data_IF_846430879738
#
_entry.id   IF_846430879738
#
_cell.length_a   1.000
_cell.length_b   1.000
_cell.length_c   1.000
_cell.angle_alpha   90.00
_cell.angle_beta   90.00
_cell.angle_gamma   90.00
#
_symmetry.space_group_name_H-M   'P 1'
#
loop_
_entity.id
_entity.type
_entity.pdbx_description
1 polymer ?
#
# COMPACT_ATOMS: atom_id res chain seq x y z
N UNK A 1 7.76 -23.82 -0.07
CA UNK A 1 6.96 -23.05 -0.53
C UNK A 1 5.69 -23.73 -0.61
N UNK A 2 4.16 -23.19 0.28
CA UNK A 2 3.05 -23.84 0.23
C UNK A 2 1.99 -22.67 -0.67
N UNK A 3 1.24 -22.89 -1.53
CA UNK A 3 0.35 -21.78 -1.96
C UNK A 3 -1.14 -22.14 -1.23
N UNK A 4 -1.82 -21.23 -0.60
CA UNK A 4 -3.15 -21.93 -0.06
C UNK A 4 -4.14 -21.06 -0.88
N UNK A 5 -5.82 -21.54 -1.25
CA UNK A 5 -6.27 -20.29 -1.87
C UNK A 5 -7.48 -20.46 -0.81
N UNK A 6 -8.20 -19.11 -0.52
CA UNK A 6 -9.53 -19.31 0.49
C UNK A 6 -10.04 -20.43 -0.05
N UNK A 7 -10.52 -20.36 -0.95
CA UNK A 7 -11.35 -21.85 -1.72
C UNK A 7 -10.94 -23.29 -0.87
N UNK A 8 -9.76 -23.16 -0.59
CA UNK A 8 -9.16 -24.42 -0.14
C UNK A 8 -9.23 -24.48 1.45
N UNK A 9 -9.26 -23.41 1.81
CA UNK A 9 -9.05 -22.83 3.52
C UNK A 9 -10.40 -23.20 4.31
N UNK A 10 -10.33 -23.45 5.52
CA UNK A 10 -12.01 -23.32 6.40
C UNK A 10 -12.15 -22.11 6.69
N UNK A 11 -11.37 -20.56 6.44
CA UNK A 11 -11.41 -19.46 6.39
C UNK A 11 -12.61 -19.06 5.43
N UNK A 12 -12.12 -19.47 4.36
CA UNK A 12 -13.42 -19.17 3.00
C UNK A 12 -14.80 -19.98 3.34
N UNK A 13 -14.99 -20.86 4.70
CA UNK A 13 -16.13 -21.08 4.81
C UNK A 13 -16.70 -20.71 6.32
N UNK A 14 -16.04 -19.66 6.75
CA UNK A 14 -16.24 -18.90 8.16
C UNK A 14 -15.33 -19.31 9.15
N UNK A 15 -14.13 -20.30 9.11
CA UNK A 15 -13.52 -20.14 10.73
C UNK A 15 -12.77 -18.99 10.79
N UNK A 16 -13.62 -18.16 11.74
CA UNK A 16 -12.02 -17.62 12.49
C UNK A 16 -10.79 -17.23 12.32
N UNK A 17 -10.35 -15.94 11.60
CA UNK A 17 -9.06 -15.73 11.51
C UNK A 17 -8.19 -16.25 12.25
N UNK A 18 -8.35 -15.88 13.88
CA UNK A 18 -7.61 -16.23 14.74
C UNK A 18 -7.41 -18.00 14.83
N UNK A 19 -8.27 -18.50 14.94
CA UNK A 19 -8.22 -20.63 14.46
C UNK A 19 -7.25 -20.74 13.77
N UNK A 20 -7.63 -20.09 12.29
CA UNK A 20 -6.28 -20.84 10.67
C UNK A 20 -5.25 -19.95 11.39
N UNK A 21 -4.60 -18.86 12.41
CA UNK A 21 -3.33 -18.08 12.75
C UNK A 21 -2.69 -19.01 13.51
N UNK A 22 -3.71 -19.87 14.58
CA UNK A 22 -2.75 -20.84 15.53
C UNK A 22 -2.62 -22.15 15.28
N UNK A 23 -3.31 -22.21 14.17
CA UNK A 23 -3.65 -23.84 13.44
C UNK A 23 -2.02 -23.64 12.17
N UNK A 24 -2.29 -22.55 11.70
CA UNK A 24 -0.64 -22.45 10.25
C UNK A 24 0.37 -21.87 11.15
N UNK A 25 0.66 -21.51 12.39
CA UNK A 25 1.52 -21.17 13.19
C UNK A 25 2.21 -22.72 13.62
N UNK A 26 1.50 -23.68 13.45
CA UNK A 26 2.26 -25.27 14.31
C UNK A 26 2.84 -25.84 12.95
N UNK A 27 2.81 -25.23 11.35
CA UNK A 27 2.93 -26.22 10.07
C UNK A 27 3.77 -25.12 9.86
N UNK A 28 4.18 -23.71 9.70
CA UNK A 28 4.49 -22.88 8.55
C UNK A 28 5.54 -21.98 9.12
N UNK A 29 7.14 -21.66 9.11
CA UNK A 29 7.76 -20.54 9.78
C UNK A 29 7.41 -19.17 8.94
N UNK A 30 6.36 -18.99 8.44
CA UNK A 30 5.96 -17.36 7.78
C UNK A 30 4.89 -17.61 7.04
N UNK A 31 3.73 -16.51 7.09
CA UNK A 31 2.58 -16.27 6.13
C UNK A 31 3.06 -15.39 5.44
N UNK A 32 2.98 -14.86 4.15
CA UNK A 32 2.43 -14.11 3.40
C UNK A 32 0.88 -14.29 3.05
N UNK A 33 0.53 -12.94 2.88
CA UNK A 33 -0.96 -12.87 2.94
C UNK A 33 -1.32 -11.32 1.87
N UNK A 34 -2.16 -12.24 0.86
CA UNK A 34 -2.89 -10.74 -0.35
C UNK A 34 -4.35 -10.85 0.13
N UNK A 35 -5.18 -10.13 0.75
CA UNK A 35 -6.59 -10.54 0.98
C UNK A 35 -6.75 -8.88 0.87
N UNK A 36 -8.40 -8.28 1.19
CA UNK A 36 -9.11 -7.21 0.39
C UNK A 36 -9.11 -6.72 2.18
N UNK A 37 -9.37 -7.19 3.48
CA UNK A 37 -9.31 -6.81 5.03
C UNK A 37 -7.79 -6.14 5.42
N UNK A 38 -7.59 -5.51 6.04
CA UNK A 38 -6.50 -5.41 6.87
C UNK A 38 -6.29 -5.71 7.69
N UNK A 39 -7.78 -5.43 8.61
CA UNK A 39 -7.83 -6.60 10.01
C UNK A 39 -7.88 -7.62 9.71
N UNK A 40 -7.17 -8.56 8.38
CA UNK A 40 -7.42 -10.24 8.33
C UNK A 40 -5.83 -10.19 8.69
N UNK A 41 -4.82 -9.54 8.10
CA UNK A 41 -3.25 -9.81 8.51
C UNK A 41 -3.03 -9.13 9.64
N UNK A 42 -4.17 -8.31 10.25
CA UNK A 42 -3.57 -8.01 11.58
C UNK A 42 -3.99 -9.12 12.57
N UNK A 43 -5.38 -9.31 12.82
CA UNK A 43 -5.72 -10.59 13.17
C UNK A 43 -4.35 -12.02 12.93
N UNK A 44 -4.25 -12.33 11.73
CA UNK A 44 -3.21 -13.59 11.80
C UNK A 44 -2.06 -13.21 12.83
N UNK A 45 -1.70 -12.00 12.66
CA UNK A 45 -0.09 -11.19 13.36
C UNK A 45 -0.11 -11.16 14.60
N UNK A 46 -1.50 -10.70 15.19
CA UNK A 46 -1.73 -10.91 16.63
C UNK A 46 -2.25 -12.29 17.19
N UNK A 47 -2.64 -13.07 16.50
CA UNK A 47 -3.05 -14.35 17.49
C UNK A 47 -2.17 -15.89 16.61
N UNK A 48 -1.34 -15.42 15.48
CA UNK A 48 -0.30 -16.23 15.35
C UNK A 48 1.04 -15.49 15.50
N UNK A 49 2.10 -17.19 15.92
CA UNK A 49 3.70 -17.00 16.44
C UNK A 49 3.97 -16.80 15.86
N UNK A 50 4.14 -16.52 14.42
CA UNK A 50 5.31 -16.30 12.92
C UNK A 50 4.96 -15.45 12.38
N UNK A 51 5.74 -14.95 11.41
CA UNK A 51 6.21 -13.45 10.97
C UNK A 51 4.63 -13.62 10.02
N UNK A 52 4.04 -12.55 9.83
CA UNK A 52 3.17 -12.29 8.78
C UNK A 52 3.77 -11.11 8.04
N UNK A 53 3.60 -11.42 6.17
CA UNK A 53 3.78 -10.24 5.76
C UNK A 53 2.83 -10.21 4.77
N UNK A 54 2.33 -8.89 4.51
CA UNK A 54 1.03 -7.62 4.34
C UNK A 54 1.34 -7.79 2.81
N UNK A 55 1.37 -8.69 1.72
CA UNK A 55 1.42 -8.46 0.72
C UNK A 55 0.83 -7.71 -0.31
N UNK A 56 -0.52 -7.52 0.16
CA UNK A 56 -1.73 -6.51 -0.33
C UNK A 56 -2.54 -6.89 0.54
N UNK A 57 -3.23 -5.64 0.58
CA UNK A 57 -4.64 -4.99 1.40
C UNK A 57 -5.38 -3.99 0.74
N UNK A 58 -6.55 -3.49 0.98
CA UNK A 58 -7.47 -2.47 0.22
C UNK A 58 -6.91 -1.36 1.12
N UNK A 59 -6.15 -1.41 2.31
CA UNK A 59 -5.49 0.07 3.42
C UNK A 59 -4.21 -0.26 2.35
N UNK A 60 -3.16 -0.80 2.40
CA UNK A 60 -1.60 -0.48 1.72
C UNK A 60 -1.20 -1.89 1.10
N UNK A 61 -0.06 -1.61 0.37
CA UNK A 61 0.75 -2.78 -0.26
C UNK A 61 2.25 -2.33 -0.11
N UNK A 62 2.92 -2.66 1.31
CA UNK A 62 4.11 -2.67 1.78
C UNK A 62 5.03 -3.55 1.03
N UNK A 63 4.61 -4.47 0.29
CA UNK A 63 5.81 -5.20 -0.40
C UNK A 63 6.26 -4.63 -1.86
N UNK A 64 4.97 -3.87 -2.42
CA UNK A 64 5.31 -3.00 -3.84
C UNK A 64 5.95 -1.73 -3.24
N UNK A 65 5.85 -0.78 -2.34
CA UNK A 65 6.87 0.27 -1.90
C UNK A 65 7.71 -0.23 -1.36
N UNK A 66 8.36 -1.46 -1.01
CA UNK A 66 9.59 -1.66 -0.70
C UNK A 66 10.23 -2.04 -1.87
N UNK A 67 9.85 -2.95 -3.25
CA UNK A 67 10.42 -3.01 -4.00
C UNK A 67 10.39 -1.48 -5.06
N UNK A 68 9.35 -0.67 -4.80
CA UNK A 68 9.81 0.47 -5.18
C UNK A 68 10.82 1.81 -4.90
N UNK A 69 10.96 1.84 -3.50
CA UNK A 69 12.08 2.13 -2.70
C UNK A 69 13.50 1.38 -3.37
N UNK A 70 13.61 0.27 -3.26
CA UNK A 70 14.81 -0.64 -3.96
C UNK A 70 15.14 -0.09 -5.34
N UNK A 71 13.97 0.10 -6.06
CA UNK A 71 14.80 0.37 -7.38
C UNK A 71 15.38 1.79 -7.58
N UNK A 72 14.48 2.89 -6.53
CA UNK A 72 14.89 4.37 -6.57
C UNK A 72 16.55 4.47 -6.10
N UNK A 73 16.88 3.31 -4.84
CA UNK A 73 17.99 3.76 -4.49
C UNK A 73 18.95 2.62 -5.10
N UNK A 74 18.66 1.92 -5.94
CA UNK A 74 19.81 1.28 -7.40
C UNK A 74 19.89 2.21 -8.33
N UNK A 75 18.89 2.57 -8.90
CA UNK A 75 19.50 3.97 -9.32
C UNK A 75 20.00 5.41 -8.92
N UNK A 76 19.53 5.86 -7.59
CA UNK A 76 20.14 7.09 -7.31
C UNK A 76 21.32 7.22 -6.38
N UNK A 77 21.36 5.77 -5.53
CA UNK A 77 22.12 5.53 -4.45
C UNK A 77 21.43 5.78 -3.13
N UNK A 78 20.83 6.84 -3.18
CA UNK A 78 20.13 7.32 -1.67
C UNK A 78 18.66 7.57 -1.98
N UNK A 79 17.98 7.63 -0.99
CA UNK A 79 16.97 7.96 -0.73
C UNK A 79 16.37 9.44 0.00
N UNK A 80 16.97 9.11 0.70
CA UNK A 80 16.53 10.62 1.58
C UNK A 80 17.11 12.13 0.78
N UNK A 81 16.11 12.90 1.10
CA UNK A 81 16.08 14.35 0.03
C UNK A 81 15.37 13.96 -1.78
N UNK A 82 15.41 12.96 -2.00
CA UNK A 82 15.10 13.03 -3.76
C UNK A 82 13.10 13.22 -2.84
N UNK A 83 12.72 13.98 -4.52
CA UNK A 83 11.24 13.82 -4.27
C UNK A 83 10.78 13.05 -4.73
N UNK A 84 9.76 12.51 -4.72
CA UNK A 84 9.09 11.37 -5.30
C UNK A 84 7.31 11.65 -5.61
N UNK A 85 6.92 11.81 -6.72
CA UNK A 85 5.84 12.21 -7.33
C UNK A 85 4.98 10.83 -7.70
N UNK A 86 3.73 11.10 -6.77
CA UNK A 86 2.43 9.56 -7.41
C UNK A 86 1.26 11.05 -8.05
N UNK A 87 0.71 9.91 -9.18
CA UNK A 87 -0.18 10.91 -9.95
C UNK A 87 -1.26 9.35 -9.70
N UNK A 88 -2.48 9.48 -9.48
CA UNK A 88 -3.44 8.40 -9.63
C UNK A 88 -4.72 9.04 -7.83
N UNK A 89 -5.07 7.65 -8.26
CA UNK A 89 -6.24 7.15 -7.16
C UNK A 89 -5.46 7.55 -6.07
N UNK A 90 -6.08 7.81 -4.54
CA UNK A 90 -5.75 7.67 -3.21
C UNK A 90 -5.98 6.56 -2.25
N UNK A 91 -5.67 5.70 -3.05
CA UNK A 91 -5.96 4.24 -3.02
C UNK A 91 -4.33 3.46 -2.12
N UNK A 92 -4.20 2.26 -1.99
CA UNK A 92 -3.36 1.67 -1.29
C UNK A 92 -2.41 1.62 -1.87
N UNK A 93 -1.89 2.09 -2.73
CA UNK A 93 -0.61 2.56 -3.15
C UNK A 93 -0.29 4.09 -3.03
N UNK A 94 -1.09 4.96 -3.06
CA UNK A 94 -1.23 6.00 -2.31
C UNK A 94 -0.79 6.58 -0.90
N UNK A 95 -1.56 5.34 -0.41
CA UNK A 95 -1.16 5.11 1.67
C UNK A 95 0.18 4.63 1.83
N UNK A 96 0.35 3.94 0.97
CA UNK A 96 1.98 3.07 1.49
C UNK A 96 3.20 4.22 0.64
N UNK A 97 2.84 4.67 -0.63
CA UNK A 97 3.85 5.92 -1.09
C UNK A 97 4.12 6.68 -0.20
N UNK A 98 3.40 7.30 0.47
CA UNK A 98 3.18 8.43 1.44
C UNK A 98 4.28 8.10 2.59
N UNK A 99 3.55 6.55 3.48
CA UNK A 99 4.02 6.33 4.81
C UNK A 99 5.60 5.93 4.40
N UNK A 100 5.66 5.36 3.20
CA UNK A 100 7.11 4.81 2.93
C UNK A 100 8.04 5.70 2.82
N UNK A 101 7.68 6.77 1.75
CA UNK A 101 8.66 7.78 1.08
C UNK A 101 9.12 9.01 2.37
N UNK A 102 7.82 9.05 2.76
CA UNK A 102 8.34 9.57 4.56
C UNK A 102 9.06 9.22 5.71
N UNK A 103 9.02 7.85 5.84
CA UNK A 103 9.90 7.29 6.88
C UNK A 103 11.52 6.97 6.16
N UNK A 104 11.68 7.39 5.02
CA UNK A 104 12.88 6.98 4.10
C UNK A 104 13.58 8.70 3.96
N UNK A 105 13.13 9.63 4.33
CA UNK A 105 13.48 10.92 4.42
C UNK A 105 12.92 11.61 2.70
N UNK A 106 12.65 10.61 2.17
CA UNK A 106 12.20 11.44 0.44
C UNK A 106 11.12 12.56 0.80
N UNK A 107 10.87 13.71 0.30
CA UNK A 107 10.01 14.65 -0.08
C UNK A 107 8.71 14.08 -0.93
N UNK A 108 7.51 13.92 -0.36
CA UNK A 108 6.50 13.19 -0.90
C UNK A 108 5.69 14.10 -1.79
N UNK A 109 5.29 13.74 -2.71
CA UNK A 109 4.00 14.78 -3.79
C UNK A 109 3.05 13.69 -4.31
N UNK A 110 1.99 14.29 -3.76
CA UNK A 110 0.68 13.67 -4.43
C UNK A 110 0.37 14.60 -5.12
N UNK A 111 -0.41 13.96 -6.81
CA UNK A 111 -1.70 14.23 -7.08
C UNK A 111 -2.96 13.68 -7.23
N UNK A 112 -3.60 13.71 -6.06
CA UNK A 112 -5.31 12.84 -6.71
C UNK A 112 -6.50 13.97 -6.53
N UNK A 113 -7.08 13.52 -7.07
CA UNK A 113 -8.78 14.10 -7.77
C UNK A 113 -9.51 14.31 -6.02
N UNK A 114 -9.80 15.31 -5.97
CA UNK A 114 -10.57 15.90 -4.82
C UNK A 114 -11.37 14.63 -4.03
N UNK A 115 -12.26 13.74 -4.77
CA UNK A 115 -13.15 12.83 -4.32
C UNK A 115 -12.41 11.52 -4.13
N UNK A 116 -11.46 11.42 -4.71
CA UNK A 116 -10.08 10.27 -3.99
C UNK A 116 -8.80 10.38 -3.06
N UNK A 117 -9.41 11.22 -2.04
CA UNK A 117 -7.60 11.59 -1.00
C UNK A 117 -7.69 10.21 -0.39
N UNK A 118 -6.52 10.00 -0.28
CA UNK A 118 -5.69 9.04 0.72
C UNK A 118 -6.18 8.86 1.84
N UNK A 119 -6.33 7.56 2.77
CA UNK A 119 -6.84 7.53 3.80
C UNK A 119 -6.44 8.72 5.03
N UNK A 120 -7.89 8.51 6.12
CA UNK A 120 -7.48 9.92 6.73
C UNK A 120 -6.79 9.25 7.62
N UNK A 121 -5.98 8.43 8.17
CA UNK A 121 -5.33 7.98 8.79
C UNK A 121 -3.89 8.50 8.63
N UNK A 122 -3.58 8.00 7.19
CA UNK A 122 -2.79 8.55 6.44
C UNK A 122 -2.36 9.94 6.01
N UNK A 123 -3.50 10.57 6.02
CA UNK A 123 -2.98 11.66 5.80
C UNK A 123 -3.12 12.61 7.33
N UNK A 124 -3.33 12.42 8.35
CA UNK A 124 -2.97 12.58 9.62
C UNK A 124 -1.31 12.35 9.77
N UNK A 125 -0.61 11.41 9.14
CA UNK A 125 0.21 10.95 10.14
C UNK A 125 1.06 12.04 8.60
N UNK A 126 0.62 12.04 7.66
CA UNK A 126 1.65 13.24 6.34
C UNK A 126 1.98 14.40 6.18
N UNK A 127 0.34 15.08 6.97
CA UNK A 127 0.27 16.48 6.54
C UNK A 127 0.91 17.38 7.80
N UNK A 128 1.67 16.74 9.01
CA UNK A 128 2.57 17.41 9.82
C UNK A 128 3.90 17.63 9.02
N UNK A 129 4.68 16.81 7.85
CA UNK A 129 5.48 16.73 7.87
C UNK A 129 6.03 17.54 6.63
N UNK A 130 6.53 18.50 7.15
CA UNK A 130 7.22 19.60 5.86
C UNK A 130 7.77 18.91 4.04
N UNK A 131 7.86 17.35 4.62
CA UNK A 131 7.99 16.47 2.88
C UNK A 131 7.39 16.37 2.19
N UNK A 132 5.35 16.48 3.24
CA UNK A 132 4.65 16.01 2.52
C UNK A 132 3.52 17.48 2.02
N UNK A 133 3.66 17.11 0.40
CA UNK A 133 2.39 17.60 -0.51
C UNK A 133 1.83 16.86 -1.36
N UNK A 134 0.30 17.38 -1.40
CA UNK A 134 -0.68 16.95 -1.77
C UNK A 134 -1.92 18.05 -2.57
N UNK A 135 -2.28 17.96 -3.84
CA UNK A 135 -2.94 18.68 -4.82
C UNK A 135 -3.88 17.96 -5.62
N UNK A 136 -4.17 18.55 -6.10
CA UNK A 136 -5.31 17.85 -7.31
C UNK A 136 -4.83 18.50 -8.80
N UNK A 137 -3.88 19.08 -8.62
CA UNK A 137 -2.98 19.62 -9.81
C UNK A 137 -1.36 18.68 -10.25
N UNK A 138 -1.81 17.52 -11.41
CA UNK A 138 -0.67 16.50 -11.43
C UNK A 138 0.89 17.57 -12.20
N UNK A 139 0.70 18.61 -12.31
CA UNK A 139 1.88 19.51 -13.20
C UNK A 139 2.77 20.21 -11.50
N UNK A 140 1.80 20.78 -10.91
CA UNK A 140 2.59 21.22 -9.64
C UNK A 140 2.85 20.10 -8.76
N UNK A 141 2.23 18.67 -8.64
CA UNK A 141 2.97 17.48 -7.82
C UNK A 141 3.99 16.98 -8.66
N UNK A 142 4.46 17.03 -9.96
CA UNK A 142 5.62 16.61 -10.69
C UNK A 142 6.46 17.61 -10.58
N UNK A 143 6.37 18.66 -10.26
CA UNK A 143 7.36 20.49 -10.28
C UNK A 143 8.88 19.23 -9.29
N UNK A 144 9.62 19.33 -10.23
CA UNK A 144 11.41 19.09 -9.92
C UNK A 144 10.51 17.73 -9.18
N UNK A 145 10.12 16.61 -9.49
CA UNK A 145 10.52 15.47 -8.88
C UNK A 145 11.34 14.56 -9.33
N UNK A 146 12.11 14.11 -8.77
CA UNK A 146 13.37 13.19 -9.24
C UNK A 146 13.29 11.37 -9.68
N UNK A 147 11.55 11.22 -9.38
CA UNK A 147 10.81 10.13 -9.40
C UNK A 147 9.49 10.42 -9.29
N UNK A 148 8.92 9.77 -10.52
CA UNK A 148 6.91 9.92 -11.04
C UNK A 148 6.65 8.26 -10.83
N UNK A 149 5.66 7.88 -10.02
CA UNK A 149 4.96 7.09 -9.80
C UNK A 149 3.67 6.97 -10.40
N UNK A 150 2.84 6.44 -11.21
CA UNK A 150 1.84 6.20 -11.22
C UNK A 150 1.39 4.13 -10.88
N UNK A 151 -0.30 4.18 -10.64
CA UNK A 151 -1.08 2.98 -10.65
C UNK A 151 -1.56 3.01 -11.61
N UNK A 152 -2.31 1.34 -11.89
CA UNK A 152 -3.37 1.37 -12.58
C UNK A 152 -4.78 2.09 -12.30
N UNK A 153 -5.46 2.53 -12.89
CA UNK A 153 -6.36 3.86 -13.03
C UNK A 153 -7.98 3.21 -12.14
N UNK A 154 -8.11 2.06 -12.09
CA UNK A 154 -8.63 1.02 -11.66
C UNK A 154 -8.24 -0.07 -10.37
N UNK A 155 -8.01 0.01 -9.11
CA UNK A 155 -7.83 -0.90 -8.28
C UNK A 155 -8.78 -2.14 -8.47
N UNK A 156 -8.18 -3.20 -7.55
CA UNK A 156 -9.18 -4.78 -7.34
C UNK A 156 -10.34 -3.84 -6.68
N UNK A 157 -11.60 -3.98 -6.93
CA UNK A 157 -12.84 -4.53 -6.55
C UNK A 157 -13.85 -3.35 -6.78
N UNK A 158 -12.69 -2.04 -7.65
CA UNK A 158 -13.23 -1.07 -8.15
C UNK A 158 -13.49 -1.33 -10.02
N UNK A 159 -13.79 -1.79 -10.62
CA UNK A 159 -13.93 -2.05 -12.13
C UNK A 159 -15.19 -1.43 -12.39
N UNK A 160 -16.16 -0.95 -11.94
CA UNK A 160 -17.05 -0.72 -11.90
C UNK A 160 -16.97 1.01 -12.21
N UNK A 161 -15.38 1.65 -11.65
CA UNK A 161 -15.26 3.13 -11.66
C UNK A 161 -14.37 3.58 -12.67
N UNK A 162 -13.82 2.37 -13.36
CA UNK A 162 -12.73 2.23 -14.32
C UNK A 162 -13.00 3.67 -15.17
N UNK A 163 -14.52 3.48 -15.72
CA UNK A 163 -15.12 4.61 -16.70
C UNK A 163 -15.02 6.03 -16.48
N UNK A 164 -14.89 6.41 -15.04
CA UNK A 164 -14.77 7.30 -14.48
C UNK A 164 -13.68 7.88 -14.30
N UNK A 165 -12.81 7.14 -13.81
CA UNK A 165 -11.02 7.43 -13.56
C UNK A 165 -10.48 7.64 -14.95
N UNK A 166 -10.82 7.05 -15.81
CA UNK A 166 -9.77 7.05 -16.91
C UNK A 166 -10.41 8.83 -17.96
N UNK A 167 -10.88 9.26 -17.08
CA UNK A 167 -11.73 10.55 -17.69
C UNK A 167 -11.49 11.82 -16.97
N UNK A 168 -11.19 11.72 -15.51
CA UNK A 168 -10.27 13.02 -15.14
C UNK A 168 -8.95 12.64 -14.91
#
# INVERSE_FOLDING_TARGET
ALFLSNRDLQIGRGEPVQDTARVLSRYLDGIMIRTYEQKEVEDLANYGSIPIINGLTDFCHPCQVLADLMTIREKFAVLEGLKMCYIGDGNNMANSLIVGGLKTGMKVSIATPADYRPDAEVMAFAEPNPNFFITDDPMKAAENADVVITDTWASMGQEAEKDCLLYT
#
